data_IF_014982785613
#
_entry.id   IF_014982785613
#
_cell.length_a   1.000
_cell.length_b   1.000
_cell.length_c   1.000
_cell.angle_alpha   90.00
_cell.angle_beta   90.00
_cell.angle_gamma   90.00
#
_symmetry.space_group_name_H-M   'P 1'
#
loop_
_entity.id
_entity.type
_entity.pdbx_description
1 polymer ?
#
# COMPACT_ATOMS: atom_id res chain seq x y z
N UNK A 1 21.42 19.65 -16.41
CA UNK A 1 21.00 21.16 -17.10
C UNK A 1 19.34 21.39 -17.02
N UNK A 2 18.64 20.52 -17.77
CA UNK A 2 17.01 20.78 -18.24
C UNK A 2 16.38 20.70 -16.93
N UNK A 3 16.62 20.16 -15.50
CA UNK A 3 15.91 20.68 -14.16
C UNK A 3 15.94 22.06 -14.21
N UNK A 4 17.06 22.97 -14.08
CA UNK A 4 17.57 23.79 -13.68
C UNK A 4 16.36 25.04 -14.70
N UNK A 5 16.53 24.57 -15.65
CA UNK A 5 15.71 25.50 -16.88
C UNK A 5 14.08 25.24 -16.65
N UNK A 6 13.31 24.44 -15.67
CA UNK A 6 12.01 24.18 -15.60
C UNK A 6 11.28 25.66 -14.23
N UNK A 7 10.63 26.15 -15.23
CA UNK A 7 9.88 27.47 -14.20
C UNK A 7 9.46 27.38 -12.79
N UNK A 8 9.12 25.90 -12.54
CA UNK A 8 8.91 25.08 -11.62
C UNK A 8 10.43 25.21 -10.49
N UNK A 9 11.51 25.07 -10.31
CA UNK A 9 12.44 25.13 -10.10
C UNK A 9 12.94 25.14 -8.84
N UNK A 10 12.70 26.30 -8.69
CA UNK A 10 12.66 26.85 -7.37
C UNK A 10 11.32 26.71 -6.01
N UNK A 11 10.02 26.72 -6.61
CA UNK A 11 8.56 26.03 -6.39
C UNK A 11 9.61 24.76 -5.84
N UNK A 12 9.89 24.17 -6.16
CA UNK A 12 10.79 22.79 -5.94
C UNK A 12 11.76 22.61 -5.02
N UNK A 13 12.16 23.88 -4.10
CA UNK A 13 13.31 23.50 -3.50
C UNK A 13 12.85 23.47 -2.12
N UNK A 14 11.93 24.34 -1.79
CA UNK A 14 10.92 24.36 -0.60
C UNK A 14 10.24 22.90 -0.55
N UNK A 15 9.79 22.22 -1.71
CA UNK A 15 8.69 21.35 -1.72
C UNK A 15 9.77 20.22 -1.29
N UNK A 16 11.15 20.32 -1.92
CA UNK A 16 11.78 19.07 -1.59
C UNK A 16 12.22 19.21 -0.32
N UNK A 17 12.91 20.17 0.46
CA UNK A 17 13.09 20.23 2.01
C UNK A 17 11.63 19.85 2.74
N UNK A 18 10.83 20.21 2.43
CA UNK A 18 9.49 19.54 3.25
C UNK A 18 9.02 17.73 2.42
N UNK A 19 9.64 17.55 1.89
CA UNK A 19 9.72 16.32 1.69
C UNK A 19 10.62 15.49 2.34
N UNK A 20 12.18 16.09 2.48
CA UNK A 20 12.87 15.29 3.26
C UNK A 20 12.60 15.18 4.68
N UNK A 21 12.15 16.71 4.89
CA UNK A 21 11.54 16.78 6.43
C UNK A 21 10.38 16.03 6.95
N UNK A 22 9.33 15.57 6.05
CA UNK A 22 8.32 14.91 6.67
C UNK A 22 8.82 13.43 6.20
N UNK A 23 9.84 13.20 5.51
CA UNK A 23 10.78 11.71 5.63
C UNK A 23 11.32 11.48 6.48
N UNK A 24 12.12 12.39 7.29
CA UNK A 24 12.80 12.29 8.38
C UNK A 24 11.79 12.08 9.55
N UNK A 25 10.56 13.13 9.63
CA UNK A 25 10.15 13.08 10.69
C UNK A 25 9.08 11.34 10.47
N UNK A 26 8.46 11.38 9.50
CA UNK A 26 8.00 9.78 9.89
C UNK A 26 8.79 8.52 10.00
N UNK A 27 10.06 8.42 9.76
CA UNK A 27 11.30 7.67 10.25
C UNK A 27 11.56 7.80 11.56
N UNK A 28 11.77 9.33 12.66
CA UNK A 28 11.57 9.13 13.84
C UNK A 28 10.57 9.00 14.26
N UNK A 29 8.82 9.01 13.99
CA UNK A 29 7.82 8.46 14.21
C UNK A 29 7.98 6.62 14.44
N UNK A 30 8.46 6.37 13.20
CA UNK A 30 8.01 4.73 13.67
C UNK A 30 9.76 3.91 14.16
N UNK A 31 10.65 4.92 14.34
CA UNK A 31 11.64 4.81 15.32
C UNK A 31 10.71 4.94 16.70
N UNK A 32 10.44 5.85 17.04
CA UNK A 32 9.42 5.90 18.50
C UNK A 32 8.65 4.90 18.78
N UNK A 33 7.49 4.46 17.51
CA UNK A 33 6.61 3.78 17.76
C UNK A 33 7.45 2.53 18.24
N UNK A 34 8.49 1.75 17.46
CA UNK A 34 9.20 0.55 17.33
C UNK A 34 9.84 0.43 18.26
N UNK A 35 10.12 1.41 19.56
CA UNK A 35 10.79 1.58 20.49
C UNK A 35 9.47 1.09 21.97
N UNK A 36 8.65 1.76 21.70
CA UNK A 36 6.98 2.57 22.57
C UNK A 36 6.77 0.89 22.20
N UNK A 37 6.52 0.10 21.41
CA UNK A 37 6.12 -1.30 21.31
C UNK A 37 6.84 -1.86 22.78
N UNK A 38 8.10 -1.97 22.36
CA UNK A 38 9.00 -2.63 23.27
C UNK A 38 8.64 -2.97 24.63
N UNK A 39 8.34 -1.49 25.03
CA UNK A 39 8.03 -1.56 26.39
C UNK A 39 6.48 -1.93 26.69
N UNK A 40 5.47 -1.00 25.75
CA UNK A 40 4.31 -1.49 26.05
C UNK A 40 3.85 -3.32 25.89
N UNK A 41 4.38 -4.07 24.70
CA UNK A 41 4.75 -5.14 24.95
C UNK A 41 5.30 -6.21 26.02
N UNK A 42 6.60 -5.36 26.97
CA UNK A 42 6.80 -6.22 27.95
C UNK A 42 6.05 -5.95 29.33
N UNK A 43 5.21 -4.87 29.34
CA UNK A 43 4.39 -4.64 30.65
C UNK A 43 3.35 -5.35 30.53
N UNK A 44 2.05 -5.41 29.05
CA UNK A 44 0.73 -5.67 28.75
C UNK A 44 1.00 -7.54 28.90
N UNK A 45 2.23 -8.33 28.48
CA UNK A 45 2.54 -9.45 28.46
C UNK A 45 3.52 -9.96 28.83
N UNK A 46 4.06 -10.66 30.10
CA UNK A 46 5.08 -11.01 30.45
C UNK A 46 5.42 -12.00 30.67
N UNK A 47 4.28 -13.00 29.73
CA UNK A 47 4.44 -14.50 29.58
C UNK A 47 5.07 -14.64 28.20
N UNK A 48 5.14 -13.95 27.86
CA UNK A 48 5.61 -13.64 25.94
C UNK A 48 6.82 -13.19 25.71
N UNK A 49 7.88 -13.32 24.54
CA UNK A 49 8.48 -12.42 24.55
C UNK A 49 8.00 -11.38 23.46
N UNK A 50 8.28 -9.88 23.61
CA UNK A 50 7.65 -8.94 22.84
C UNK A 50 8.11 -9.56 20.98
N UNK A 51 9.03 -9.83 20.56
CA UNK A 51 9.33 -10.14 19.55
C UNK A 51 8.21 -11.19 18.86
N UNK A 52 7.36 -12.01 19.79
CA UNK A 52 6.82 -13.26 19.23
C UNK A 52 5.54 -12.63 19.32
N UNK A 53 5.30 -11.33 19.78
CA UNK A 53 4.04 -10.62 19.95
C UNK A 53 3.55 -9.60 18.49
N UNK A 54 5.24 -9.18 18.09
CA UNK A 54 4.96 -8.51 17.00
C UNK A 54 4.60 -9.43 15.82
N UNK A 55 5.64 -10.67 16.13
CA UNK A 55 5.43 -11.88 14.43
C UNK A 55 3.95 -12.21 14.81
N UNK A 56 3.24 -12.22 15.84
CA UNK A 56 1.62 -12.48 15.46
C UNK A 56 0.98 -11.07 14.84
N UNK A 57 1.38 -10.11 14.70
CA UNK A 57 1.00 -9.01 14.74
C UNK A 57 1.18 -8.71 13.36
N UNK A 58 2.31 -9.47 12.43
CA UNK A 58 2.69 -9.34 11.14
C UNK A 58 1.63 -9.14 10.43
N UNK A 59 0.51 -9.68 10.36
CA UNK A 59 -0.27 -9.85 9.20
C UNK A 59 -0.96 -8.65 9.33
N UNK A 60 -1.53 -8.39 10.12
CA UNK A 60 -1.97 -6.59 10.91
C UNK A 60 -1.05 -5.72 10.28
N UNK A 61 -0.27 -5.98 10.30
CA UNK A 61 1.12 -4.75 9.42
C UNK A 61 1.21 -4.68 8.22
N UNK A 62 1.15 -5.80 7.60
CA UNK A 62 1.80 -6.05 6.28
C UNK A 62 -0.18 -5.47 5.78
N UNK A 63 -1.21 -5.60 6.43
CA UNK A 63 -2.40 -5.19 5.66
C UNK A 63 -2.26 -3.99 5.73
N UNK A 64 -2.28 -2.57 6.52
CA UNK A 64 -1.58 -1.90 6.84
C UNK A 64 -0.90 -1.07 5.82
N UNK A 65 -0.17 -1.86 5.66
CA UNK A 65 0.94 -1.50 4.52
C UNK A 65 0.65 -1.53 3.17
N UNK A 66 -0.58 -2.34 2.79
CA UNK A 66 -1.53 -2.59 1.56
C UNK A 66 -2.37 -1.21 1.51
N UNK A 67 -2.98 -1.09 2.53
CA UNK A 67 -3.69 0.41 2.31
C UNK A 67 -2.99 1.77 2.63
N UNK A 68 -2.18 1.95 2.89
CA UNK A 68 -1.35 3.02 3.26
C UNK A 68 -0.55 3.19 1.49
N UNK A 69 -0.45 2.26 0.94
CA UNK A 69 0.06 2.19 -0.78
C UNK A 69 -0.69 2.71 -1.10
N UNK A 70 -2.23 2.96 -1.26
CA UNK A 70 -2.95 2.88 -2.54
C UNK A 70 -3.05 5.09 -2.41
N UNK A 71 -2.83 5.56 -1.43
CA UNK A 71 -2.52 6.81 -2.01
C UNK A 71 -1.20 7.35 -2.57
N UNK A 72 -0.13 7.11 -2.13
CA UNK A 72 1.37 7.08 -2.27
C UNK A 72 2.13 6.43 -3.30
N UNK A 73 1.50 5.20 -3.95
CA UNK A 73 2.23 4.34 -5.21
C UNK A 73 1.49 4.77 -6.61
N UNK A 74 1.76 4.79 -7.23
CA UNK A 74 1.49 5.13 -8.93
C UNK A 74 1.63 3.35 -9.41
N UNK A 75 0.93 3.58 -10.49
CA UNK A 75 1.28 1.99 -11.35
C UNK A 75 1.75 1.98 -12.70
N UNK A 76 2.82 0.86 -12.89
CA UNK A 76 3.53 0.77 -13.88
C UNK A 76 3.33 0.80 -15.22
N UNK A 77 1.77 0.62 -15.17
CA UNK A 77 0.91 0.65 -16.65
C UNK A 77 1.09 2.18 -16.97
N UNK A 78 0.79 2.82 -16.19
CA UNK A 78 0.93 4.65 -16.56
C UNK A 78 2.30 5.24 -16.67
N UNK A 79 3.68 4.65 -16.06
CA UNK A 79 4.84 4.37 -16.18
C UNK A 79 5.41 4.23 -17.73
N UNK A 80 4.90 3.07 -17.78
CA UNK A 80 5.37 2.58 -19.05
C UNK A 80 4.99 3.55 -20.57
N UNK A 81 4.22 4.35 -20.55
CA UNK A 81 3.65 4.67 -21.96
C UNK A 81 4.62 5.66 -22.35
N UNK A 82 5.50 7.06 -21.46
CA UNK A 82 6.61 7.20 -22.40
C UNK A 82 7.74 6.59 -22.24
N UNK A 83 8.21 5.60 -22.02
CA UNK A 83 8.83 4.37 -22.33
C UNK A 83 8.58 3.85 -23.62
N UNK A 84 7.29 3.55 -24.31
CA UNK A 84 6.81 3.17 -25.19
C UNK A 84 7.02 3.77 -26.96
N UNK A 85 7.84 4.91 -26.78
CA UNK A 85 8.03 5.94 -27.23
C UNK A 85 9.58 5.71 -27.95
N UNK A 86 10.43 5.18 -26.79
CA UNK A 86 11.84 5.28 -26.80
C UNK A 86 12.19 3.47 -27.86
N UNK A 87 13.32 3.40 -28.45
CA UNK A 87 13.93 2.64 -29.11
C UNK A 87 14.22 0.88 -27.79
N UNK A 88 13.35 0.93 -26.88
CA UNK A 88 13.76 -0.26 -26.06
C UNK A 88 12.90 -1.42 -25.93
N UNK A 89 13.68 -2.40 -25.89
CA UNK A 89 12.49 -3.80 -25.49
C UNK A 89 11.46 -3.82 -24.67
N UNK A 90 10.28 -3.56 -24.94
CA UNK A 90 9.11 -3.87 -24.17
C UNK A 90 9.17 -4.46 -22.98
N UNK A 91 9.73 -5.96 -23.22
CA UNK A 91 10.12 -6.91 -21.73
C UNK A 91 10.77 -6.14 -20.96
N UNK A 92 12.27 -5.49 -21.75
CA UNK A 92 13.03 -4.97 -20.74
C UNK A 92 12.61 -3.96 -19.89
N UNK A 93 11.74 -2.83 -20.00
CA UNK A 93 10.93 -1.67 -19.81
C UNK A 93 10.32 -2.53 -18.51
N UNK A 94 9.10 -3.04 -18.95
CA UNK A 94 8.92 -3.82 -18.01
C UNK A 94 9.24 -4.48 -16.80
N UNK A 95 10.44 -5.35 -16.98
CA UNK A 95 11.23 -5.65 -16.31
C UNK A 95 12.00 -4.90 -15.47
N UNK A 96 12.66 -3.74 -15.63
CA UNK A 96 12.98 -2.67 -14.86
C UNK A 96 12.30 -1.90 -14.13
N UNK A 97 10.67 -1.48 -14.74
CA UNK A 97 9.71 -0.90 -13.49
C UNK A 97 9.43 -1.41 -12.97
N UNK A 98 9.70 -3.72 -12.25
CA UNK A 98 9.06 -4.21 -11.17
C UNK A 98 10.30 -4.05 -10.46
N UNK A 99 11.38 -4.13 -11.11
CA UNK A 99 12.50 -4.10 -10.03
C UNK A 99 12.62 -2.84 -9.44
N UNK A 100 12.23 -1.39 -10.23
CA UNK A 100 12.50 -0.31 -9.78
C UNK A 100 11.43 0.04 -8.53
N UNK A 101 10.22 -1.02 -8.36
CA UNK A 101 9.56 -1.20 -7.49
C UNK A 101 9.25 -1.62 -6.61
N UNK A 102 10.19 -3.04 -6.58
CA UNK A 102 10.32 -3.84 -5.47
C UNK A 102 11.92 -3.09 -4.76
N UNK A 103 12.77 -2.28 -5.48
CA UNK A 103 13.74 -1.73 -4.07
C UNK A 103 13.58 -0.46 -4.19
N UNK A 104 12.12 0.10 -4.56
CA UNK A 104 11.61 1.72 -3.59
C UNK A 104 12.09 1.91 -2.36
N UNK A 105 12.21 3.12 -2.33
CA UNK A 105 12.22 3.74 -0.70
C UNK A 105 11.79 3.60 0.04
N UNK A 106 10.27 3.28 -0.21
CA UNK A 106 8.79 3.04 0.51
C UNK A 106 8.79 1.53 0.67
N UNK A 107 9.47 0.53 0.30
CA UNK A 107 9.29 -0.65 0.92
C UNK A 107 10.48 -0.85 2.21
N UNK A 108 11.49 0.58 2.33
CA UNK A 108 12.69 0.58 3.52
C UNK A 108 11.82 0.95 4.61
N UNK A 109 10.58 1.97 4.40
CA UNK A 109 9.86 2.34 5.38
C UNK A 109 9.69 1.95 7.02
N UNK A 110 9.25 0.49 6.65
CA UNK A 110 8.65 -0.62 8.41
C UNK A 110 10.46 -0.52 8.82
N UNK A 111 11.37 -1.03 7.87
CA UNK A 111 12.83 -1.29 8.09
C UNK A 111 12.89 -0.54 9.82
N UNK A 112 12.54 1.12 9.55
CA UNK A 112 12.55 2.26 10.67
C UNK A 112 11.79 1.79 11.61
N UNK A 113 10.74 0.82 12.09
CA UNK A 113 10.17 0.25 12.53
C UNK A 113 10.46 -0.87 13.26
N UNK A 114 10.95 -1.86 12.97
CA UNK A 114 11.15 -3.20 12.66
C UNK A 114 12.98 -3.11 13.37
N UNK A 115 13.45 -2.45 12.75
CA UNK A 115 15.11 -2.53 12.92
C UNK A 115 15.68 -1.83 14.57
N UNK A 116 14.85 -0.88 15.50
CA UNK A 116 14.93 -0.92 16.14
C UNK A 116 14.22 -0.95 17.70
N UNK A 117 12.98 -1.97 16.61
CA UNK A 117 12.67 -3.17 18.02
C UNK A 117 13.36 -4.41 17.87
N UNK A 118 14.21 -4.47 16.72
CA UNK A 118 14.79 -5.83 16.59
C UNK A 118 15.85 -5.25 17.60
N UNK A 119 16.53 -4.34 17.42
CA UNK A 119 17.87 -3.97 18.46
C UNK A 119 17.79 -4.38 19.86
N UNK A 120 16.52 -3.74 20.15
CA UNK A 120 16.02 -4.00 21.82
C UNK A 120 15.28 -5.48 22.31
N UNK A 121 15.08 -6.46 21.59
CA UNK A 121 14.02 -7.66 21.48
C UNK A 121 15.70 -8.96 21.58
N UNK A 122 15.76 -8.92 20.32
CA UNK A 122 16.42 -9.86 19.67
C UNK A 122 18.14 -10.29 20.04
N UNK A 123 18.26 -8.77 20.12
CA UNK A 123 19.73 -8.97 20.82
C UNK A 123 19.90 -9.35 21.66
N UNK A 124 19.13 -9.69 22.91
CA UNK A 124 19.41 -10.14 23.76
C UNK A 124 19.50 -12.09 24.23
N UNK A 125 18.97 -12.72 22.69
CA UNK A 125 18.89 -13.63 22.80
C UNK A 125 19.70 -14.38 21.07
N UNK A 126 19.84 -13.65 19.78
CA UNK A 126 20.15 -14.36 19.16
C UNK A 126 21.26 -12.96 18.37
N UNK A 127 21.91 -12.20 19.39
CA UNK A 127 22.79 -11.31 18.74
C UNK A 127 22.56 -10.69 17.52
N UNK A 128 23.85 -10.33 16.63
CA UNK A 128 23.65 -9.22 15.97
C UNK A 128 23.26 -9.81 14.55
N UNK A 129 23.41 -11.47 14.38
CA UNK A 129 23.08 -12.03 12.99
C UNK A 129 21.83 -12.13 13.19
N UNK A 130 21.00 -12.21 14.01
CA UNK A 130 19.15 -12.45 14.32
C UNK A 130 18.49 -11.17 13.67
N UNK A 131 19.42 -10.25 14.05
CA UNK A 131 19.08 -8.78 13.57
C UNK A 131 18.95 -8.58 12.28
N UNK A 132 20.15 -9.01 11.51
CA UNK A 132 20.46 -9.03 10.49
C UNK A 132 19.06 -9.69 9.43
N UNK A 133 19.13 -11.16 9.82
CA UNK A 133 18.44 -11.78 9.42
C UNK A 133 16.96 -11.01 9.52
N UNK A 134 16.91 -11.15 10.67
CA UNK A 134 14.93 -10.69 11.19
C UNK A 134 14.84 -9.15 10.16
N UNK A 135 15.80 -8.18 9.67
CA UNK A 135 15.37 -7.19 9.17
C UNK A 135 15.33 -7.83 7.40
N UNK A 136 16.20 -8.09 7.33
CA UNK A 136 16.20 -8.62 5.91
C UNK A 136 14.56 -9.79 5.29
N UNK A 137 14.76 -10.71 6.72
CA UNK A 137 13.08 -11.03 5.88
C UNK A 137 12.34 -10.63 6.49
N UNK A 138 11.87 -9.49 7.16
CA UNK A 138 11.14 -7.93 7.06
C UNK A 138 10.97 -7.36 5.79
N UNK A 139 11.82 -7.28 5.09
CA UNK A 139 12.29 -6.45 3.97
C UNK A 139 11.74 -7.38 2.68
N UNK A 140 12.18 -8.58 2.87
CA UNK A 140 11.19 -9.69 1.46
C UNK A 140 9.84 -9.77 1.82
N UNK A 141 9.44 -9.49 3.09
CA UNK A 141 7.65 -9.77 3.37
C UNK A 141 6.89 -7.87 2.47
N UNK A 142 7.84 -7.52 2.86
CA UNK A 142 7.59 -6.04 2.55
C UNK A 142 6.97 -5.94 1.04
N UNK A 143 8.31 -6.32 0.38
CA UNK A 143 8.43 -6.40 -1.17
C UNK A 143 7.22 -7.57 -1.76
N UNK A 144 7.20 -8.59 -1.06
CA UNK A 144 5.97 -9.44 -1.37
C UNK A 144 4.54 -8.75 -1.26
N UNK A 145 4.56 -7.74 0.26
CA UNK A 145 3.13 -6.95 -0.22
C UNK A 145 3.52 -5.82 -1.15
N UNK A 146 4.36 -4.98 -1.49
CA UNK A 146 4.51 -4.51 -2.85
C UNK A 146 3.97 -5.04 -4.29
N UNK A 147 4.68 -6.20 -4.21
CA UNK A 147 3.65 -6.82 -5.78
C UNK A 147 2.70 -7.43 -5.56
N UNK A 148 2.50 -8.09 -4.30
CA UNK A 148 0.54 -8.43 -4.18
C UNK A 148 -0.35 -6.85 -3.94
N UNK A 149 0.21 -5.62 -3.67
CA UNK A 149 -0.49 -4.34 -4.06
C UNK A 149 -0.20 -3.76 -5.85
N UNK A 150 0.79 -3.86 -6.06
CA UNK A 150 0.68 -3.79 -7.80
C UNK A 150 -0.05 -4.48 -8.21
N UNK A 151 -0.28 -6.17 -8.06
CA UNK A 151 -1.23 -7.09 -8.96
C UNK A 151 -3.27 -6.14 -8.61
N UNK A 152 -2.97 -5.93 -7.46
CA UNK A 152 -4.13 -5.64 -6.97
C UNK A 152 -4.78 -4.33 -7.57
N UNK A 153 -3.81 -3.29 -7.44
CA UNK A 153 -3.88 -2.38 -8.10
C UNK A 153 -3.78 -1.81 -9.32
N UNK A 154 -3.38 -3.09 -10.15
CA UNK A 154 -3.04 -3.14 -11.89
C UNK A 154 -4.31 -3.82 -12.34
N UNK A 155 -5.00 -5.11 -11.49
CA UNK A 155 -6.27 -5.15 -11.58
C UNK A 155 -7.63 -4.42 -11.87
N UNK A 156 -7.75 -3.41 -10.62
CA UNK A 156 -8.31 -2.65 -10.64
C UNK A 156 -8.94 -0.75 -11.30
N UNK A 157 -7.52 -0.87 -11.76
CA UNK A 157 -7.10 0.37 -12.64
C UNK A 157 -8.02 -0.50 -14.20
N UNK A 158 -7.90 -1.81 -14.34
CA UNK A 158 -8.79 -2.23 -15.62
C UNK A 158 -10.07 -2.48 -15.17
N UNK A 159 -10.52 -3.08 -14.13
CA UNK A 159 -12.11 -3.37 -13.70
C UNK A 159 -12.41 -3.20 -12.15
N UNK A 160 -12.96 -2.14 -11.80
CA UNK A 160 -13.57 -2.30 -10.58
C UNK A 160 -14.22 -3.16 -9.89
N UNK A 161 -14.40 -4.01 -10.44
CA UNK A 161 -14.96 -5.32 -9.46
C UNK A 161 -13.93 -6.20 -9.34
N UNK A 162 -12.52 -5.99 -10.07
CA UNK A 162 -11.10 -6.59 -8.76
C UNK A 162 -11.17 -6.12 -8.08
N UNK A 163 -11.94 -5.39 -7.11
CA UNK A 163 -11.56 -5.16 -5.67
C UNK A 163 -11.83 -6.44 -4.97
N UNK A 164 -13.18 -6.64 -4.96
CA UNK A 164 -13.35 -8.37 -4.67
C UNK A 164 -11.82 -9.01 -4.07
N UNK A 165 -11.29 -8.97 -5.20
CA UNK A 165 -9.90 -9.91 -4.88
C UNK A 165 -9.01 -9.58 -3.77
N UNK A 166 -8.40 -8.40 -3.32
CA UNK A 166 -8.00 -8.21 -2.17
C UNK A 166 -8.86 -8.52 -0.38
N UNK A 167 -10.75 -8.16 -1.26
CA UNK A 167 -11.60 -8.40 0.30
C UNK A 167 -11.71 -9.68 0.42
N UNK A 168 -11.55 -10.76 -0.45
CA UNK A 168 -11.68 -12.29 -0.49
C UNK A 168 -10.64 -12.67 0.17
N UNK A 169 -9.23 -12.47 -0.35
CA UNK A 169 -7.88 -12.97 0.51
C UNK A 169 -8.22 -12.21 1.85
N UNK A 170 -8.16 -11.13 1.81
CA UNK A 170 -8.45 -10.83 3.50
C UNK A 170 -9.22 -10.74 4.53
N UNK A 171 -10.61 -11.01 3.68
CA UNK A 171 -11.65 -11.93 4.44
C UNK A 171 -11.47 -13.17 4.79
N UNK A 172 -11.05 -14.46 3.94
CA UNK A 172 -10.67 -15.56 4.08
C UNK A 172 -9.48 -15.50 5.34
N UNK A 173 -8.23 -14.90 5.04
CA UNK A 173 -7.68 -14.34 6.15
C UNK A 173 -8.08 -14.27 7.86
N UNK A 174 -9.08 -13.54 7.70
CA UNK A 174 -9.73 -12.65 8.85
C UNK A 174 -10.25 -14.08 9.33
N UNK A 175 -11.27 -14.74 8.21
CA UNK A 175 -11.98 -16.15 8.61
C UNK A 175 -11.48 -16.94 9.30
N UNK A 176 -10.08 -16.90 8.53
CA UNK A 176 -8.85 -18.33 9.52
C UNK A 176 -8.94 -17.93 10.62
N UNK A 177 -8.43 -16.20 10.82
CA UNK A 177 -8.28 -16.21 12.64
C UNK A 177 -9.37 -16.68 13.48
N UNK A 178 -10.33 -16.26 13.22
CA UNK A 178 -11.93 -16.22 13.75
C UNK A 178 -12.06 -17.72 13.78
N UNK A 179 -11.33 -18.80 13.63
CA UNK A 179 -11.44 -20.01 13.91
C UNK A 179 -11.27 -20.63 15.16
N UNK A 180 -12.25 -20.76 16.15
CA UNK A 180 -11.99 -21.61 17.98
C UNK A 180 -10.77 -22.47 17.74
N UNK A 181 -10.07 -22.47 18.51
CA UNK A 181 -8.99 -23.00 19.31
C UNK A 181 -7.50 -22.94 18.46
N UNK A 182 -7.35 -22.85 17.07
CA UNK A 182 -5.58 -22.73 16.65
C UNK A 182 -5.13 -21.92 15.81
N UNK A 183 -5.91 -20.42 15.91
CA UNK A 183 -5.65 -19.13 14.97
C UNK A 183 -4.45 -19.80 14.23
N UNK A 184 -4.58 -20.17 12.92
CA UNK A 184 -3.23 -21.13 12.31
C UNK A 184 -2.68 -20.06 11.71
N UNK A 185 -3.04 -18.37 11.33
CA UNK A 185 -2.73 -17.25 10.44
C UNK A 185 -1.72 -16.81 11.59
N UNK A 186 -2.15 -16.14 12.56
CA UNK A 186 -0.99 -15.59 13.64
C UNK A 186 -0.36 -16.58 14.47
N UNK A 187 0.03 -18.14 14.49
CA UNK A 187 0.53 -18.84 14.62
C UNK A 187 1.62 -19.40 13.54
N UNK A 188 1.10 -19.07 11.77
CA UNK A 188 1.95 -18.98 11.13
C UNK A 188 2.83 -17.76 10.66
N UNK A 189 2.54 -16.90 11.29
CA UNK A 189 3.34 -15.63 11.02
C UNK A 189 4.24 -15.21 11.86
N UNK A 190 3.93 -15.91 13.22
CA UNK A 190 4.77 -16.09 14.38
C UNK A 190 6.35 -17.40 14.29
N UNK A 191 5.61 -18.65 13.75
CA UNK A 191 6.86 -19.22 12.78
C UNK A 191 7.44 -18.77 12.13
N UNK A 192 7.04 -18.34 10.93
CA UNK A 192 7.64 -17.12 9.62
C UNK A 192 9.05 -16.28 10.65
N UNK A 193 8.18 -15.55 11.70
CA UNK A 193 9.42 -14.60 11.87
C UNK A 193 10.04 -15.35 12.92
N UNK A 194 10.06 -16.03 13.82
CA UNK A 194 11.23 -16.58 14.43
C UNK A 194 11.84 -17.48 13.57
N UNK A 195 11.46 -18.22 12.23
CA UNK A 195 12.60 -18.62 11.14
C UNK A 195 13.16 -17.76 10.64
N UNK A 196 12.52 -15.86 10.74
CA UNK A 196 13.71 -15.25 10.07
C UNK A 196 14.96 -14.70 11.11
N UNK A 197 14.52 -14.64 12.41
CA UNK A 197 15.31 -14.63 13.92
C UNK A 197 16.36 -15.41 13.76
N UNK A 198 15.93 -17.00 13.66
CA UNK A 198 16.78 -18.06 13.32
C UNK A 198 17.81 -18.19 12.36
N UNK A 199 17.76 -17.43 11.45
CA UNK A 199 18.29 -17.79 9.44
C UNK A 199 18.08 -18.91 9.30
N UNK A 200 16.51 -19.37 9.51
CA UNK A 200 16.37 -20.60 8.93
C UNK A 200 16.30 -20.34 6.84
N UNK A 201 16.95 -20.97 6.09
CA UNK A 201 17.00 -20.90 4.65
C UNK A 201 16.05 -21.30 3.88
N UNK A 202 15.32 -22.13 4.86
CA UNK A 202 13.79 -22.34 4.44
C UNK A 202 12.94 -21.49 4.10
N UNK A 203 12.78 -20.71 5.08
CA UNK A 203 11.89 -19.59 5.31
C UNK A 203 11.91 -18.98 4.13
N UNK A 204 13.14 -18.59 4.02
CA UNK A 204 13.94 -17.28 3.03
C UNK A 204 13.64 -17.84 1.90
N UNK A 205 13.74 -19.01 1.28
CA UNK A 205 13.51 -19.43 0.00
C UNK A 205 12.02 -19.81 -0.34
N UNK A 206 11.13 -19.75 0.74
CA UNK A 206 9.97 -20.28 0.75
C UNK A 206 9.09 -18.76 0.56
N UNK A 207 9.50 -17.75 0.79
CA UNK A 207 9.39 -15.85 0.55
C UNK A 207 9.84 -15.80 -0.35
N UNK A 208 10.97 -16.01 -0.86
CA UNK A 208 11.77 -15.87 -2.13
C UNK A 208 10.70 -16.48 -3.65
N UNK A 209 10.27 -17.62 -3.36
CA UNK A 209 9.47 -18.54 -4.26
C UNK A 209 8.33 -17.58 -4.59
N UNK A 210 7.66 -17.39 -3.48
CA UNK A 210 6.64 -16.67 -2.99
C UNK A 210 6.42 -15.29 -4.55
N UNK A 211 7.77 -14.81 -4.06
CA UNK A 211 8.20 -12.75 -4.74
C UNK A 211 8.19 -13.35 -6.09
N UNK A 212 8.93 -14.24 -6.34
CA UNK A 212 9.22 -14.69 -7.99
C UNK A 212 7.81 -15.02 -8.96
N UNK A 213 7.01 -16.08 -7.88
CA UNK A 213 5.36 -16.51 -8.75
C UNK A 213 4.46 -15.12 -8.57
N UNK A 214 4.94 -14.40 -7.74
CA UNK A 214 3.95 -13.05 -7.73
C UNK A 214 4.62 -11.89 -8.67
N UNK A 215 5.41 -11.99 -9.02
CA UNK A 215 6.50 -11.20 -10.02
C UNK A 215 6.12 -11.48 -11.50
N UNK A 216 6.04 -13.02 -11.80
CA UNK A 216 6.01 -13.84 -12.98
C UNK A 216 4.01 -12.81 -12.80
N UNK A 217 3.33 -13.58 -12.50
CA UNK A 217 2.27 -12.84 -12.28
C UNK A 217 2.05 -11.48 -13.28
N UNK A 218 2.87 -10.57 -12.09
CA UNK A 218 2.27 -9.36 -12.35
C UNK A 218 2.89 -9.17 -13.96
N UNK A 219 4.31 -9.23 -14.23
CA UNK A 219 4.83 -9.41 -15.47
C UNK A 219 3.85 -9.64 -16.77
N UNK A 220 3.12 -10.73 -16.87
CA UNK A 220 1.91 -11.51 -17.54
C UNK A 220 0.77 -10.45 -17.62
N UNK A 221 0.44 -10.04 -16.92
CA UNK A 221 -0.98 -9.34 -16.38
C UNK A 221 -0.22 -7.80 -17.05
N UNK A 222 0.87 -7.12 -16.24
CA UNK A 222 1.27 -5.38 -17.30
C UNK A 222 1.20 -6.12 -18.63
N UNK A 223 2.07 -6.98 -19.27
CA UNK A 223 2.33 -7.24 -20.52
C UNK A 223 1.03 -7.33 -21.52
N UNK A 224 0.32 -8.32 -21.18
CA UNK A 224 -1.42 -8.27 -21.72
C UNK A 224 -1.79 -7.27 -21.71
N UNK A 225 -2.01 -5.93 -20.79
CA UNK A 225 -2.26 -4.40 -20.41
C UNK A 225 -1.72 -3.74 -21.86
N UNK A 226 -0.44 -3.48 -21.14
CA UNK A 226 -0.05 -2.84 -22.60
C UNK A 226 -0.18 -3.25 -24.63
N UNK A 227 0.09 -4.69 -24.52
CA UNK A 227 -0.46 -4.77 -25.76
C UNK A 227 -1.96 -4.66 -26.12
N UNK A 228 -2.15 -4.27 -25.22
CA UNK A 228 -4.36 -4.46 -25.20
C UNK A 228 -4.33 -3.20 -25.55
N UNK A 229 -3.44 -2.28 -25.01
CA UNK A 229 -3.29 -0.35 -24.95
C UNK A 229 -2.98 -0.23 -26.21
N UNK A 230 -2.47 -0.71 -26.66
CA UNK A 230 -1.47 -0.82 -28.09
C UNK A 230 -2.72 -0.95 -29.31
N UNK A 231 -2.92 -2.20 -29.13
CA UNK A 231 -3.88 -2.69 -30.13
C UNK A 231 -5.36 -1.90 -29.91
N UNK A 232 -5.87 -1.35 -29.27
CA UNK A 232 -7.12 -0.30 -29.26
C UNK A 232 -6.88 0.72 -30.43
N UNK A 233 -7.31 0.65 -31.63
CA UNK A 233 -7.68 1.12 -32.87
C UNK A 233 -9.06 2.67 -31.80
N UNK A 234 -9.01 3.32 -31.74
CA UNK A 234 -9.17 4.42 -31.60
C UNK A 234 -11.19 4.06 -31.79
N UNK A 235 -11.54 3.81 -31.24
CA UNK A 235 -13.21 3.47 -31.25
C UNK A 235 -13.88 5.26 -31.66
N UNK A 236 -14.01 5.56 -32.67
CA UNK A 236 -14.44 6.59 -32.67
C UNK A 236 -16.30 7.11 -32.36
N UNK A 237 -16.71 6.00 -31.32
CA UNK A 237 -17.99 5.81 -30.95
C UNK A 237 -18.03 6.66 -29.35
N UNK A 238 -18.43 7.80 -29.58
CA UNK A 238 -19.23 8.55 -28.29
C UNK A 238 -19.30 8.02 -27.57
N UNK A 239 -18.72 7.64 -26.32
CA UNK A 239 -19.46 6.71 -25.47
C UNK A 239 -20.41 7.78 -24.70
N UNK A 240 -21.66 7.47 -24.51
CA UNK A 240 -22.92 7.76 -23.79
C UNK A 240 -22.49 8.11 -22.28
N UNK A 241 -22.32 9.51 -22.62
CA UNK A 241 -22.11 10.68 -21.34
C UNK A 241 -23.33 10.09 -20.75
N UNK A 242 -22.81 10.05 -19.13
CA UNK A 242 -23.60 9.62 -17.88
C UNK A 242 -24.28 10.67 -17.75
N UNK A 243 -25.64 10.89 -18.08
CA UNK A 243 -26.80 12.03 -17.34
C UNK A 243 -26.91 11.37 -16.14
N UNK A 244 -26.23 12.53 -15.18
CA UNK A 244 -26.78 12.55 -13.70
C UNK A 244 -27.99 13.03 -14.00
N UNK A 245 -29.12 12.55 -14.02
CA UNK A 245 -30.28 13.64 -14.01
C UNK A 245 -30.89 13.83 -12.54
N UNK A 246 -30.09 12.35 -11.73
CA UNK A 246 -30.30 13.14 -10.10
C UNK A 246 -29.81 14.46 -9.48
N UNK A 247 -28.88 15.11 -10.59
CA UNK A 247 -28.50 16.82 -9.51
C UNK A 247 -29.05 17.72 -10.41
N UNK A 248 -29.91 17.40 -11.14
CA UNK A 248 -31.07 18.64 -11.97
C UNK A 248 -31.94 18.81 -10.64
N UNK A 249 -32.03 18.22 -9.92
CA UNK A 249 -32.95 18.75 -8.55
C UNK A 249 -32.32 19.58 -7.83
N UNK A 250 -30.99 20.25 -7.91
CA UNK A 250 -30.67 20.93 -6.75
C UNK A 250 -30.43 22.35 -7.89
N UNK A 251 -31.03 22.51 -8.95
CA UNK A 251 -30.96 24.12 -9.32
C UNK A 251 -29.27 24.26 -9.84
N UNK A 252 -29.00 25.65 -9.91
CA UNK A 252 -27.39 25.93 -10.19
C UNK A 252 -26.65 25.35 -9.69
N UNK A 253 -26.59 25.04 -8.26
CA UNK A 253 -25.44 24.07 -7.64
C UNK A 253 -25.45 22.93 -7.78
N UNK A 254 -26.85 22.21 -8.30
CA UNK A 254 -26.56 20.92 -9.12
C UNK A 254 -25.87 20.28 -10.38
N UNK A 255 -26.39 21.79 -11.24
CA UNK A 255 -25.97 22.06 -12.40
C UNK A 255 -23.78 22.01 -12.32
N UNK A 256 -23.53 22.51 -11.60
CA UNK A 256 -21.68 22.57 -10.99
C UNK A 256 -21.64 21.65 -10.78
N UNK A 257 -21.77 20.93 -9.70
CA UNK A 257 -21.67 19.60 -9.23
C UNK A 257 -21.50 18.44 -10.93
N UNK A 258 -23.01 18.36 -11.45
CA UNK A 258 -22.90 17.90 -12.54
C UNK A 258 -21.79 17.77 -14.24
N UNK A 259 -21.03 18.70 -13.89
CA UNK A 259 -20.22 19.21 -14.74
C UNK A 259 -18.60 19.00 -14.02
N UNK A 260 -18.36 18.90 -12.58
CA UNK A 260 -17.35 18.58 -11.86
C UNK A 260 -17.46 17.19 -11.83
N UNK A 261 -18.01 16.65 -12.04
CA UNK A 261 -18.42 15.06 -11.56
C UNK A 261 -18.29 14.69 -13.38
N UNK A 262 -18.64 15.37 -14.49
CA UNK A 262 -18.30 14.49 -15.72
C UNK A 262 -16.90 14.92 -15.96
N UNK A 263 -16.49 16.04 -15.19
CA UNK A 263 -14.98 16.14 -15.77
C UNK A 263 -13.87 15.37 -14.87
N UNK A 264 -14.11 14.70 -13.74
CA UNK A 264 -13.82 13.76 -12.72
C UNK A 264 -13.43 12.41 -13.59
N UNK A 265 -14.99 12.41 -14.06
CA UNK A 265 -15.33 11.20 -14.66
C UNK A 265 -14.41 10.65 -16.00
N UNK A 266 -14.71 11.70 -16.86
CA UNK A 266 -13.90 11.66 -18.12
C UNK A 266 -12.40 11.02 -18.08
N UNK A 267 -11.41 11.69 -17.36
CA UNK A 267 -10.44 11.26 -16.80
C UNK A 267 -10.00 9.99 -16.08
N UNK A 268 -9.34 9.31 -16.84
CA UNK A 268 -8.76 8.04 -16.38
C UNK A 268 -8.09 8.20 -15.21
N UNK A 269 -7.28 9.09 -15.05
CA UNK A 269 -6.74 9.43 -13.22
C UNK A 269 -7.40 10.07 -12.41
N UNK A 270 -8.34 11.03 -12.66
CA UNK A 270 -9.36 11.68 -11.60
C UNK A 270 -10.26 10.65 -11.70
N UNK A 271 -10.96 9.98 -12.04
CA UNK A 271 -11.79 8.42 -12.19
C UNK A 271 -11.40 7.86 -11.24
N UNK A 272 -9.88 7.36 -11.29
CA UNK A 272 -9.59 6.76 -10.17
C UNK A 272 -8.83 7.04 -8.76
N UNK A 273 -8.42 8.56 -8.89
CA UNK A 273 -8.41 9.01 -7.77
C UNK A 273 -9.57 9.17 -6.61
N UNK A 274 -10.92 9.60 -7.82
CA UNK A 274 -12.37 9.45 -6.90
C UNK A 274 -12.87 8.33 -6.39
N UNK A 275 -12.80 7.45 -6.94
CA UNK A 275 -13.12 6.00 -6.23
C UNK A 275 -12.01 5.79 -5.38
N UNK A 276 -10.83 5.69 -4.82
CA UNK A 276 -9.78 5.48 -4.16
C UNK A 276 -10.28 6.08 -2.55
N UNK A 277 -10.39 7.34 -3.06
CA UNK A 277 -10.47 8.17 -2.01
C UNK A 277 -11.96 8.06 -1.45
N UNK A 278 -13.30 7.68 -2.34
CA UNK A 278 -14.49 7.25 -2.21
C UNK A 278 -14.15 6.25 -1.26
N UNK A 279 -13.44 5.27 -1.83
CA UNK A 279 -13.60 3.59 -1.31
C UNK A 279 -12.93 3.71 0.73
N UNK A 280 -11.66 4.69 0.48
CA UNK A 280 -10.86 5.06 1.49
C UNK A 280 -12.29 5.66 2.71
N UNK A 281 -13.00 6.71 2.49
CA UNK A 281 -13.99 7.48 3.22
C UNK A 281 -14.44 6.66 3.69
N UNK A 282 -15.69 5.87 2.90
CA UNK A 282 -15.89 4.83 3.47
C UNK A 282 -15.93 3.92 4.21
N UNK A 283 -14.64 2.86 3.94
CA UNK A 283 -13.77 1.95 4.76
C UNK A 283 -13.76 2.64 5.90
N UNK A 284 -13.07 4.00 6.33
CA UNK A 284 -12.87 4.29 7.59
C UNK A 284 -14.19 5.04 8.44
N UNK A 285 -15.41 5.47 7.68
CA UNK A 285 -16.28 5.52 8.04
C UNK A 285 -16.88 4.85 8.60
N UNK A 286 -16.82 3.21 7.82
CA UNK A 286 -17.50 1.78 8.28
C UNK A 286 -17.00 1.45 9.57
N UNK A 287 -15.67 1.88 9.64
CA UNK A 287 -14.95 1.21 11.10
C UNK A 287 -14.94 2.31 12.03
N UNK A 288 -14.98 3.19 11.90
CA UNK A 288 -15.70 4.13 13.29
C UNK A 288 -17.11 4.23 13.74
N UNK A 289 -18.03 3.74 12.83
CA UNK A 289 -18.80 3.31 13.47
C UNK A 289 -18.99 2.23 14.37
N UNK A 290 -18.24 1.29 14.20
CA UNK A 290 -17.83 0.44 14.79
C UNK A 290 -17.24 0.62 16.13
N UNK A 291 -16.31 1.62 16.14
CA UNK A 291 -15.66 1.97 17.08
C UNK A 291 -16.22 2.88 18.62
N UNK A 292 -16.16 2.79 19.57
CA UNK A 292 -17.20 3.63 20.74
C UNK A 292 -16.20 4.66 21.02
N UNK A 293 -14.35 4.90 20.52
CA UNK A 293 -13.18 5.42 20.59
C UNK A 293 -13.51 7.05 20.35
N UNK A 294 -14.63 7.16 19.30
CA UNK A 294 -15.45 8.34 18.34
C UNK A 294 -16.06 9.23 18.58
N UNK A 295 -17.33 8.75 20.23
CA UNK A 295 -18.20 9.12 20.41
C UNK A 295 -18.39 10.47 20.94
N UNK A 296 -16.75 11.74 20.83
CA UNK A 296 -17.03 12.28 21.92
C UNK A 296 -17.27 13.50 20.27
N UNK A 297 -17.76 14.42 20.53
CA UNK A 297 -18.07 15.33 19.87
C UNK A 297 -17.35 16.16 19.28
N UNK A 298 -15.69 16.55 19.91
CA UNK A 298 -14.95 16.56 18.79
C UNK A 298 -14.42 15.64 17.58
N UNK A 299 -14.17 14.61 18.25
CA UNK A 299 -13.74 13.37 17.35
C UNK A 299 -15.05 13.05 16.11
N UNK A 300 -16.00 13.56 16.61
CA UNK A 300 -17.29 13.31 15.31
C UNK A 300 -17.00 14.62 14.25
N UNK A 301 -16.74 15.68 14.71
CA UNK A 301 -16.17 16.90 13.77
C UNK A 301 -15.05 16.21 13.58
N UNK A 302 -14.17 15.94 13.64
CA UNK A 302 -12.74 15.31 12.91
C UNK A 302 -12.96 14.99 11.97
N UNK A 303 -14.02 13.50 12.21
CA UNK A 303 -14.17 12.98 11.21
C UNK A 303 -14.95 13.48 9.34
N UNK A 304 -15.43 14.19 9.78
CA UNK A 304 -16.41 15.52 8.58
C UNK A 304 -15.09 15.88 7.80
N UNK A 305 -14.23 17.12 8.86
CA UNK A 305 -12.94 17.37 8.61
C UNK A 305 -12.25 16.97 7.73
N UNK A 306 -11.74 15.75 7.98
CA UNK A 306 -10.98 14.56 7.38
C UNK A 306 -11.51 14.32 6.19
N UNK A 307 -12.84 13.46 6.17
CA UNK A 307 -13.25 13.13 4.87
C UNK A 307 -13.42 14.14 3.60
N UNK A 308 -13.18 15.37 4.26
CA UNK A 308 -12.95 16.77 3.39
C UNK A 308 -12.52 17.26 2.66
N UNK A 309 -10.50 17.21 2.98
CA UNK A 309 -9.88 17.27 3.36
C UNK A 309 -9.18 15.82 2.20
N UNK A 310 -9.53 15.40 2.83
CA UNK A 310 -9.05 13.94 1.47
C UNK A 310 -9.50 14.36 0.02
N UNK A 311 -10.98 14.48 -0.13
CA UNK A 311 -11.30 15.05 -1.28
C UNK A 311 -10.61 16.14 -2.09
#
# INVERSE_FOLDING_TARGET
LAAKRHPMYEKNKFGKLFMYFMAVFWAGYLISIGTGLVYAFRDGFPSMEPYHILNKALLAILIIDFVMRFPFQKVPTQEVKPYLLLPIKKNRALDFLLLRSGLSSFNTIWLFLFVPFAILTVTRFFGITGIITYSLGIYLLVVFNNYWYLLCRTLLNERIWWIVLPIAVYGILAALEFVPDNHPITTFTMNLGEGFIVGNILAFIGVLILIALIWLVNRNIIKRLVYSEINKVEDTKVKHVSEYTFLERYGEIGEFFRLELKMLTRNKRCKMSLRTFGIIVILFSVLLSFSTIYDNPFMKNFIVIYSFIVF
#
